data_IF_368237378334
#
_entry.id   IF_368237378334
#
_cell.length_a   1.000
_cell.length_b   1.000
_cell.length_c   1.000
_cell.angle_alpha   90.00
_cell.angle_beta   90.00
_cell.angle_gamma   90.00
#
_symmetry.space_group_name_H-M   'P 1'
#
loop_
_entity.id
_entity.type
_entity.pdbx_description
1 polymer ?
#
# COMPACT_ATOMS: atom_id res chain seq x y z
N UNK A 1 -8.71 9.44 -23.68
CA UNK A 1 -9.58 9.71 -22.34
C UNK A 1 -8.96 9.25 -21.41
N UNK A 2 -9.58 10.55 -20.67
CA UNK A 2 -9.27 10.03 -19.13
C UNK A 2 -10.21 9.74 -18.14
N UNK A 3 -9.99 8.64 -17.08
CA UNK A 3 -11.12 8.21 -16.25
C UNK A 3 -10.63 8.97 -15.21
N UNK A 4 -11.56 9.42 -13.95
CA UNK A 4 -11.15 9.92 -12.55
C UNK A 4 -12.36 9.14 -11.65
N UNK A 5 -12.39 8.18 -10.57
CA UNK A 5 -12.73 7.91 -9.56
C UNK A 5 -12.59 8.04 -8.40
N UNK A 6 -13.70 8.37 -7.45
CA UNK A 6 -13.64 9.01 -5.92
C UNK A 6 -14.07 8.27 -5.07
N UNK A 7 -13.31 8.12 -3.54
CA UNK A 7 -14.35 7.45 -3.06
C UNK A 7 -14.98 8.39 -2.03
N UNK A 8 -16.03 8.66 -2.15
CA UNK A 8 -16.80 9.66 -1.80
C UNK A 8 -17.67 9.23 -0.35
N UNK A 9 -17.71 8.07 -0.28
CA UNK A 9 -18.15 7.16 0.98
C UNK A 9 -17.36 7.78 1.77
N UNK A 10 -16.03 7.50 2.03
CA UNK A 10 -14.77 7.88 2.78
C UNK A 10 -14.29 8.86 3.25
N UNK A 11 -14.82 9.62 2.10
CA UNK A 11 -14.10 11.24 1.92
C UNK A 11 -15.92 12.31 1.65
N UNK A 12 -16.54 12.63 2.42
CA UNK A 12 -17.83 13.63 1.52
C UNK A 12 -17.58 14.97 0.94
N UNK A 13 -16.40 15.34 1.11
CA UNK A 13 -16.03 16.55 0.30
C UNK A 13 -15.61 15.85 -1.18
N UNK A 14 -15.41 14.62 -1.64
CA UNK A 14 -15.51 14.19 -2.42
C UNK A 14 -16.97 14.11 -3.72
N UNK A 15 -17.78 14.31 -3.16
CA UNK A 15 -19.38 14.42 -3.22
C UNK A 15 -19.46 16.22 -3.54
N UNK A 16 -18.58 16.85 -3.77
CA UNK A 16 -18.76 18.38 -4.25
C UNK A 16 -17.40 18.44 -5.25
N UNK A 17 -18.38 19.55 -6.48
CA UNK A 17 -16.91 19.55 -7.74
C UNK A 17 -15.99 20.45 -6.94
N UNK A 18 -15.72 21.43 -6.19
CA UNK A 18 -14.56 21.95 -5.82
C UNK A 18 -13.66 20.76 -4.88
N UNK A 19 -14.30 19.37 -4.30
CA UNK A 19 -13.43 18.72 -3.73
C UNK A 19 -12.72 17.51 -4.90
N UNK A 20 -13.57 17.52 -5.47
CA UNK A 20 -13.17 16.51 -7.06
C UNK A 20 -12.01 17.20 -8.12
N UNK A 21 -12.36 18.37 -8.38
CA UNK A 21 -11.23 19.28 -8.63
C UNK A 21 -9.74 19.61 -8.55
N UNK A 22 -9.78 19.71 -6.85
CA UNK A 22 -8.78 19.76 -6.18
C UNK A 22 -7.81 17.85 -6.02
N UNK A 23 -8.42 16.85 -5.76
CA UNK A 23 -7.63 15.55 -6.14
C UNK A 23 -7.51 15.57 -7.90
N UNK A 24 -8.16 16.29 -8.48
CA UNK A 24 -7.85 15.86 -10.43
C UNK A 24 -6.25 16.91 -9.78
N UNK A 25 -6.58 17.89 -9.65
CA UNK A 25 -5.14 18.90 -9.72
C UNK A 25 -3.94 18.14 -8.95
N UNK A 26 -4.27 17.36 -7.80
CA UNK A 26 -3.09 16.48 -7.70
C UNK A 26 -3.13 15.21 -8.07
N UNK A 27 -3.48 14.40 -8.98
CA UNK A 27 -3.64 13.15 -10.07
C UNK A 27 -2.64 13.93 -11.43
N UNK A 28 -3.28 15.15 -11.60
CA UNK A 28 -2.53 15.96 -12.61
C UNK A 28 -0.90 16.06 -12.76
N UNK A 29 -0.68 15.78 -11.33
CA UNK A 29 0.61 16.76 -10.91
C UNK A 29 1.48 15.64 -11.41
N UNK A 30 2.66 15.63 -12.06
CA UNK A 30 3.78 14.76 -12.01
C UNK A 30 4.87 15.07 -11.20
N UNK A 31 4.96 16.02 -10.96
CA UNK A 31 6.42 16.69 -9.80
C UNK A 31 5.89 17.19 -8.47
N UNK A 32 6.01 16.91 -7.35
CA UNK A 32 5.57 17.77 -6.60
C UNK A 32 7.69 18.37 -5.42
N UNK A 33 8.43 18.08 -6.19
CA UNK A 33 9.69 18.48 -5.69
C UNK A 33 9.32 20.08 -5.52
N UNK A 34 8.82 20.93 -5.96
CA UNK A 34 8.71 22.25 -5.65
C UNK A 34 7.39 22.91 -5.13
N UNK A 35 6.27 21.92 -4.94
CA UNK A 35 5.43 22.25 -3.95
C UNK A 35 5.65 22.25 -2.59
N UNK A 36 4.56 23.34 -1.94
CA UNK A 36 4.23 23.59 -0.53
C UNK A 36 3.77 22.64 0.34
N UNK A 37 2.93 21.59 -0.63
CA UNK A 37 2.32 20.41 0.04
C UNK A 37 3.49 19.42 0.29
N UNK A 38 4.77 18.91 -0.32
CA UNK A 38 5.60 18.27 0.02
C UNK A 38 6.10 18.09 1.32
N UNK A 39 5.49 16.72 1.83
CA UNK A 39 6.11 16.21 2.89
C UNK A 39 7.54 15.45 3.11
N UNK A 40 7.39 15.06 2.05
CA UNK A 40 8.40 14.27 1.14
C UNK A 40 8.68 13.03 0.12
N UNK A 41 9.37 11.87 -0.31
CA UNK A 41 8.73 11.26 -1.40
C UNK A 41 9.80 9.92 -1.10
N UNK A 42 9.46 9.29 -1.73
CA UNK A 42 10.34 7.90 -1.89
C UNK A 42 10.79 7.54 -3.32
N UNK A 43 11.28 7.14 -3.60
CA UNK A 43 12.04 6.31 -4.80
C UNK A 43 12.58 5.07 -4.52
N UNK A 44 11.32 4.28 -5.64
CA UNK A 44 11.55 3.00 -6.00
C UNK A 44 11.62 2.50 -7.35
N UNK A 45 10.52 1.78 -7.68
CA UNK A 45 10.12 1.81 -9.61
C UNK A 45 9.12 2.86 -9.66
N UNK A 46 9.06 3.97 -8.89
CA UNK A 46 8.52 4.84 -9.52
C UNK A 46 8.68 5.91 -8.34
N UNK A 47 8.25 7.43 -8.24
CA UNK A 47 7.96 7.89 -7.12
C UNK A 47 6.78 7.99 -6.35
N UNK A 48 6.96 8.02 -4.96
CA UNK A 48 5.50 7.97 -4.11
C UNK A 48 5.74 9.58 -3.28
N UNK A 49 4.78 9.86 -3.59
CA UNK A 49 4.83 11.36 -3.00
C UNK A 49 4.03 11.74 -1.65
N UNK A 50 4.30 12.12 -0.38
CA UNK A 50 3.80 12.21 0.69
C UNK A 50 3.47 13.68 0.53
N UNK A 51 1.87 14.16 0.84
CA UNK A 51 1.38 15.42 0.69
C UNK A 51 0.69 15.83 1.71
N UNK A 52 0.87 16.82 1.85
CA UNK A 52 -0.35 17.71 2.82
C UNK A 52 -1.53 18.04 2.14
N UNK A 53 -2.55 17.51 2.18
CA UNK A 53 -3.94 17.49 2.23
C UNK A 53 -4.58 17.30 3.22
N UNK A 54 -4.40 17.76 4.57
CA UNK A 54 -4.95 17.27 5.73
C UNK A 54 -5.76 18.92 5.85
N UNK A 55 -5.63 20.20 5.30
CA UNK A 55 -6.83 20.73 5.21
C UNK A 55 -7.47 20.74 4.41
N UNK A 56 -7.93 20.76 3.36
CA UNK A 56 -8.65 20.21 2.22
C UNK A 56 -9.79 18.79 2.30
N UNK A 57 -8.75 17.63 2.45
CA UNK A 57 -9.24 16.33 2.56
C UNK A 57 -9.61 15.71 4.34
N UNK A 58 -8.75 16.14 5.43
CA UNK A 58 -8.99 16.02 6.29
C UNK A 58 -7.90 14.73 6.76
N UNK A 59 -6.72 14.57 6.00
CA UNK A 59 -5.77 13.64 5.77
C UNK A 59 -4.53 14.23 4.90
N UNK A 60 -3.81 13.64 5.14
CA UNK A 60 -2.52 13.62 4.24
C UNK A 60 -2.58 12.77 3.32
N UNK A 61 -2.14 12.56 2.12
CA UNK A 61 -2.43 11.14 1.08
C UNK A 61 -0.52 11.16 0.71
N UNK A 62 -1.04 9.83 -0.08
CA UNK A 62 -0.17 9.29 -0.56
C UNK A 62 -0.33 8.97 -2.09
N UNK A 63 0.23 9.55 -3.63
CA UNK A 63 0.20 9.74 -3.93
C UNK A 63 1.13 9.19 -4.99
N UNK A 64 0.73 7.85 -5.51
CA UNK A 64 1.58 6.95 -6.68
C UNK A 64 1.43 6.85 -8.59
N UNK A 65 2.29 7.27 -9.01
CA UNK A 65 1.95 7.11 -10.42
C UNK A 65 2.77 5.43 -10.74
N UNK A 66 1.84 4.96 -11.32
CA UNK A 66 2.22 3.51 -11.46
C UNK A 66 3.03 3.19 -13.45
N UNK A 67 4.50 2.75 -12.80
CA UNK A 67 5.36 2.76 -14.04
C UNK A 67 5.74 1.37 -14.19
N UNK A 68 5.88 1.10 -15.76
CA UNK A 68 5.89 -0.40 -16.06
C UNK A 68 7.83 -1.04 -15.93
N UNK A 69 7.75 -2.10 -15.24
CA UNK A 69 8.90 -2.24 -15.11
C UNK A 69 9.13 -3.63 -15.71
N UNK A 70 10.07 -4.18 -16.34
CA UNK A 70 11.00 -5.24 -16.51
C UNK A 70 12.02 -4.98 -18.37
N UNK A 71 12.29 -5.50 -18.91
CA UNK A 71 13.53 -5.35 -20.08
C UNK A 71 12.97 -4.94 -20.92
N UNK A 72 11.22 -4.62 -21.11
CA UNK A 72 10.42 -4.02 -22.02
C UNK A 72 10.49 -2.23 -21.79
N UNK A 73 10.44 -2.52 -19.96
CA UNK A 73 10.35 -1.22 -19.43
C UNK A 73 11.27 0.08 -19.68
N UNK A 74 12.65 -0.02 -20.38
CA UNK A 74 13.28 0.33 -21.12
C UNK A 74 12.62 1.59 -22.38
N UNK A 75 11.81 0.83 -22.97
CA UNK A 75 11.21 1.55 -24.31
C UNK A 75 9.95 2.07 -24.03
N UNK A 76 8.82 1.49 -23.08
CA UNK A 76 7.57 1.75 -23.03
C UNK A 76 7.51 2.27 -21.77
N UNK A 77 7.87 3.39 -21.13
CA UNK A 77 7.88 3.77 -19.55
C UNK A 77 6.43 3.29 -18.81
N UNK A 78 5.31 3.63 -19.85
CA UNK A 78 4.16 3.99 -19.01
C UNK A 78 3.03 3.52 -19.43
N UNK A 79 2.97 2.57 -20.33
CA UNK A 79 1.30 2.15 -21.07
C UNK A 79 1.28 0.34 -21.06
N UNK A 80 0.40 0.16 -19.83
CA UNK A 80 -0.54 -0.99 -19.90
C UNK A 80 -1.49 -1.78 -21.14
N UNK A 81 -1.73 -2.82 -21.01
CA UNK A 81 -2.76 -3.05 -21.82
C UNK A 81 -4.04 -2.28 -22.18
N UNK A 82 -4.86 -1.88 -22.83
CA UNK A 82 -6.20 -1.56 -21.69
C UNK A 82 -7.37 -2.54 -22.52
N UNK A 83 -7.97 -3.12 -21.75
CA UNK A 83 -8.86 -4.68 -21.85
C UNK A 83 -10.13 -4.35 -20.76
N UNK A 84 -10.15 -2.81 -20.08
CA UNK A 84 -11.33 -2.54 -19.01
C UNK A 84 -10.87 -2.00 -17.88
N UNK A 85 -11.64 -0.91 -17.28
CA UNK A 85 -11.53 0.19 -16.58
C UNK A 85 -10.84 -1.09 -15.19
N UNK A 86 -11.92 -1.47 -15.17
CA UNK A 86 -12.15 -2.35 -13.76
C UNK A 86 -10.64 -3.12 -13.52
N UNK A 87 -10.31 -3.74 -14.88
CA UNK A 87 -9.19 -4.43 -15.04
C UNK A 87 -7.99 -3.70 -15.15
N UNK A 88 -7.34 -2.34 -14.48
CA UNK A 88 -6.31 -1.75 -14.75
C UNK A 88 -6.01 -1.90 -13.16
N UNK A 89 -4.69 -1.77 -13.09
CA UNK A 89 -4.05 -2.44 -11.58
C UNK A 89 -4.89 -1.07 -10.62
N UNK A 90 -4.33 0.02 -10.74
CA UNK A 90 -4.88 1.34 -9.78
C UNK A 90 -6.95 0.68 -9.59
N UNK A 91 -7.66 0.80 -9.89
CA UNK A 91 -8.99 0.57 -9.61
C UNK A 91 -8.96 -1.05 -9.23
N UNK A 92 -8.23 -1.88 -9.72
CA UNK A 92 -7.85 -3.02 -9.04
C UNK A 92 -7.61 -2.87 -7.81
N UNK A 93 -6.66 -2.29 -7.28
CA UNK A 93 -6.06 -1.73 -5.98
C UNK A 93 -7.03 -1.26 -5.36
N UNK A 94 -7.44 0.51 -5.84
CA UNK A 94 -8.60 0.81 -5.42
C UNK A 94 -9.84 0.09 -4.87
N UNK A 95 -10.36 -1.04 -5.86
CA UNK A 95 -11.07 -2.04 -4.99
C UNK A 95 -11.43 -2.71 -4.20
N UNK A 96 -10.00 -3.47 -4.17
CA UNK A 96 -9.39 -4.30 -2.80
C UNK A 96 -9.27 -3.39 -1.50
N UNK A 97 -8.19 -2.32 -1.57
CA UNK A 97 -8.52 -1.60 -0.31
C UNK A 97 -9.90 -1.01 0.11
N UNK A 98 -10.71 -0.91 -0.96
CA UNK A 98 -12.13 -0.47 -0.07
C UNK A 98 -12.74 -1.37 0.66
N UNK A 99 -12.78 -3.10 0.08
CA UNK A 99 -13.01 -3.99 0.72
C UNK A 99 -12.49 -4.24 2.05
N UNK A 100 -11.40 -3.90 1.79
CA UNK A 100 -10.41 -4.74 3.65
C UNK A 100 -10.58 -3.62 4.16
N UNK A 101 -11.02 -2.35 4.39
CA UNK A 101 -11.75 -1.09 4.67
C UNK A 101 -12.89 -1.70 5.47
N UNK A 102 -13.91 -2.09 4.64
CA UNK A 102 -14.93 -2.73 4.98
C UNK A 102 -14.82 -3.90 6.12
N UNK A 103 -13.63 -4.67 5.72
CA UNK A 103 -13.32 -5.59 6.74
C UNK A 103 -12.90 -5.10 8.11
N UNK A 104 -12.59 -4.13 8.14
CA UNK A 104 -12.09 -3.44 9.29
C UNK A 104 -10.79 -3.67 9.25
N UNK A 105 -9.74 -4.38 8.16
CA UNK A 105 -8.56 -4.47 8.27
C UNK A 105 -7.50 -3.12 7.74
N UNK A 106 -7.03 -3.14 8.87
CA UNK A 106 -5.88 -1.99 9.13
C UNK A 106 -4.59 -1.51 7.71
N UNK A 107 -5.19 -0.82 6.50
CA UNK A 107 -4.72 -0.38 5.50
C UNK A 107 -5.28 0.83 5.29
N UNK A 108 -4.52 1.46 3.96
CA UNK A 108 -5.06 2.65 3.82
C UNK A 108 -5.83 2.86 3.11
N UNK A 109 -7.10 3.52 3.56
CA UNK A 109 -8.17 4.22 2.92
C UNK A 109 -7.76 4.99 1.41
N UNK A 110 -8.70 4.24 0.29
CA UNK A 110 -8.03 4.92 -0.99
C UNK A 110 -8.79 6.26 -1.45
N UNK A 111 -8.44 7.31 -1.41
CA UNK A 111 -9.14 8.71 -1.73
C UNK A 111 -9.44 9.04 -3.44
N UNK A 112 -8.59 8.58 -4.18
CA UNK A 112 -8.73 8.46 -5.71
C UNK A 112 -8.00 7.30 -6.85
N UNK A 113 -8.39 7.41 -7.64
CA UNK A 113 -7.78 7.06 -9.10
C UNK A 113 -7.65 7.47 -10.38
N UNK A 114 -6.85 7.96 -10.95
CA UNK A 114 -7.05 8.07 -12.46
C UNK A 114 -6.49 7.21 -13.08
N UNK A 115 -6.96 7.15 -14.26
CA UNK A 115 -6.79 6.25 -15.66
C UNK A 115 -6.75 7.20 -16.83
N UNK A 116 -5.65 7.42 -17.64
CA UNK A 116 -5.57 7.51 -18.97
C UNK A 116 -5.05 7.19 -19.78
N UNK A 117 -6.48 6.33 -20.69
CA UNK A 117 -6.19 5.62 -21.61
C UNK A 117 -5.56 6.43 -23.23
N UNK A 118 -4.65 5.79 -24.24
CA UNK A 118 -4.55 6.38 -25.36
C UNK A 118 -4.61 5.18 -26.20
N UNK A 119 -5.35 5.16 -27.11
CA UNK A 119 -5.08 3.84 -28.09
C UNK A 119 -5.62 2.60 -27.21
N UNK A 120 -4.69 1.52 -27.45
CA UNK A 120 -4.83 -0.07 -26.69
C UNK A 120 -4.00 0.43 -25.09
N UNK A 121 -3.44 1.14 -25.19
CA UNK A 121 -2.69 1.43 -23.56
C UNK A 121 -3.15 2.55 -22.58
N UNK A 122 -2.80 2.48 -21.57
CA UNK A 122 -3.40 3.46 -20.49
C UNK A 122 -2.02 3.88 -19.38
N UNK A 123 -2.87 4.91 -18.41
CA UNK A 123 -1.42 5.03 -17.54
C UNK A 123 -2.83 5.03 -16.44
N UNK A 124 -2.17 4.63 -14.92
CA UNK A 124 -2.86 5.18 -13.72
C UNK A 124 -1.88 5.65 -12.51
N UNK A 125 -2.56 6.41 -12.16
CA UNK A 125 -2.46 7.26 -10.76
C UNK A 125 -3.44 6.68 -9.47
N UNK A 126 -2.79 6.66 -8.11
CA UNK A 126 -3.61 6.24 -7.18
C UNK A 126 -2.90 7.38 -6.25
N UNK A 127 -4.05 7.67 -5.43
CA UNK A 127 -3.79 8.85 -4.22
C UNK A 127 -4.69 7.61 -2.96
N UNK A 128 -4.01 7.96 -2.11
CA UNK A 128 -4.39 7.23 -0.84
C UNK A 128 -4.40 7.62 0.35
N UNK A 129 -5.22 7.41 1.05
CA UNK A 129 -4.69 8.35 2.93
C UNK A 129 -3.45 8.09 3.21
N UNK A 130 -2.52 8.81 3.68
CA UNK A 130 -1.38 8.72 4.60
C UNK A 130 -1.53 8.27 5.21
N UNK A 131 -0.75 7.42 6.36
CA UNK A 131 -1.24 6.29 7.49
C UNK A 131 -0.14 7.60 8.56
N UNK A 132 -0.89 8.39 9.51
CA UNK A 132 0.10 9.29 10.48
C UNK A 132 0.70 8.84 11.38
N UNK A 133 1.45 9.58 11.80
CA UNK A 133 2.52 8.87 13.00
C UNK A 133 2.93 7.25 13.01
N UNK A 134 3.08 6.99 12.06
CA UNK A 134 3.92 5.73 11.66
C UNK A 134 5.07 5.73 10.92
N UNK A 135 5.55 4.59 11.41
CA UNK A 135 7.21 3.80 10.94
C UNK A 135 7.41 2.82 10.21
N UNK A 136 8.50 2.47 9.13
CA UNK A 136 8.17 1.40 8.26
C UNK A 136 9.08 0.51 9.37
N UNK A 137 8.30 -0.81 9.78
CA UNK A 137 9.31 -1.97 10.54
C UNK A 137 10.40 -2.15 10.28
N UNK A 138 11.05 -2.23 9.19
CA UNK A 138 12.44 -2.40 9.10
C UNK A 138 13.17 -1.34 9.37
N UNK A 139 12.65 0.24 9.44
CA UNK A 139 13.70 1.37 9.90
C UNK A 139 13.25 1.30 11.60
N UNK A 140 12.47 1.01 11.92
CA UNK A 140 11.84 0.33 13.69
C UNK A 140 12.81 -0.62 14.03
N UNK A 141 13.19 -1.51 13.23
CA UNK A 141 13.86 -2.84 14.16
C UNK A 141 15.55 -2.04 13.95
N UNK A 142 15.69 -1.32 13.61
CA UNK A 142 17.50 -1.00 13.33
C UNK A 142 17.08 0.02 14.78
N UNK A 143 16.33 0.61 15.64
CA UNK A 143 16.55 0.63 16.51
C UNK A 143 16.36 0.63 17.90
N UNK A 144 15.58 -0.45 17.33
CA UNK A 144 14.38 -1.23 18.51
C UNK A 144 14.55 -2.23 18.27
N UNK A 145 14.01 -3.29 19.46
CA UNK A 145 13.69 -4.61 19.19
C UNK A 145 11.68 -4.48 19.80
N UNK A 146 10.75 -5.18 19.03
CA UNK A 146 10.03 -5.48 19.04
C UNK A 146 9.51 -6.63 20.48
N UNK A 147 8.71 -6.31 21.24
CA UNK A 147 8.01 -7.71 22.06
C UNK A 147 7.35 -8.90 21.70
N UNK A 148 7.97 -9.83 22.03
CA UNK A 148 7.09 -11.37 21.39
C UNK A 148 5.27 -11.00 21.34
N UNK A 149 4.98 -10.16 22.34
CA UNK A 149 3.32 -10.33 21.94
C UNK A 149 3.07 -8.94 20.51
N UNK A 150 3.97 -8.09 20.18
CA UNK A 150 3.71 -7.52 18.92
C UNK A 150 4.24 -8.37 17.82
N UNK A 151 5.23 -9.13 17.76
CA UNK A 151 5.31 -10.40 17.10
C UNK A 151 3.63 -10.98 16.56
N UNK A 152 3.71 -11.38 17.67
CA UNK A 152 2.03 -12.65 17.63
C UNK A 152 1.11 -11.21 17.16
N UNK A 153 1.05 -9.95 17.19
CA UNK A 153 0.05 -8.77 16.88
C UNK A 153 0.02 -8.54 15.14
N UNK A 154 1.56 -9.06 14.67
CA UNK A 154 1.73 -9.00 13.11
C UNK A 154 0.95 -10.40 12.75
N UNK A 155 1.65 -11.70 13.06
CA UNK A 155 1.03 -13.08 12.62
C UNK A 155 -0.88 -12.75 12.93
N UNK A 156 -1.17 -12.14 13.76
CA UNK A 156 -2.80 -11.94 13.82
C UNK A 156 -3.51 -11.05 13.13
N UNK A 157 -2.63 -10.14 12.28
CA UNK A 157 -3.49 -9.24 11.32
C UNK A 157 -2.89 -9.64 10.05
N UNK A 158 -1.82 -10.76 9.55
CA UNK A 158 -1.56 -11.15 8.48
C UNK A 158 -2.65 -12.55 8.14
N UNK A 159 -3.01 -13.13 9.27
CA UNK A 159 -4.23 -14.21 9.81
C UNK A 159 -5.47 -13.44 8.96
N UNK A 160 -5.61 -12.49 9.70
CA UNK A 160 -7.34 -11.91 9.48
C UNK A 160 -7.24 -11.19 7.82
N UNK A 161 -6.15 -11.17 7.21
CA UNK A 161 -5.97 -10.90 5.80
C UNK A 161 -6.17 -12.09 5.26
N UNK A 162 -5.46 -13.18 5.40
CA UNK A 162 -5.30 -14.34 5.13
C UNK A 162 -7.10 -15.03 5.00
N UNK A 163 -7.74 -14.88 6.19
CA UNK A 163 -9.32 -15.35 6.09
C UNK A 163 -10.03 -14.80 5.50
N UNK A 164 -9.97 -13.31 5.12
CA UNK A 164 -10.47 -12.86 3.94
C UNK A 164 -9.87 -13.66 2.47
N UNK A 165 -9.13 -14.40 2.56
CA UNK A 165 -8.52 -14.71 1.18
C UNK A 165 -7.49 -13.74 0.38
N UNK A 166 -7.22 -12.49 0.99
CA UNK A 166 -6.42 -11.65 0.23
C UNK A 166 -4.90 -11.84 0.54
N UNK A 167 -4.84 -12.05 -1.60
CA UNK A 167 -2.73 -12.75 -1.09
C UNK A 167 -2.42 -11.38 -1.36
N UNK A 168 -1.68 -10.94 -0.68
CA UNK A 168 -0.63 -9.88 -0.89
C UNK A 168 1.12 -10.27 -1.98
N UNK A 169 0.91 -9.86 -2.61
CA UNK A 169 1.76 -10.35 -3.64
C UNK A 169 3.51 -10.01 -3.12
N UNK A 170 3.49 -9.29 -2.43
CA UNK A 170 4.71 -8.57 -2.04
C UNK A 170 4.47 -8.23 -0.63
N UNK A 171 4.13 -9.21 0.50
CA UNK A 171 4.48 -9.48 1.71
C UNK A 171 5.83 -9.03 2.34
N UNK A 172 5.96 -8.23 2.52
CA UNK A 172 7.56 -7.90 3.20
C UNK A 172 7.69 -6.81 4.10
N UNK A 173 8.61 -6.94 5.19
CA UNK A 173 8.80 -6.07 6.25
C UNK A 173 8.81 -4.46 6.17
N UNK A 174 9.25 -3.99 4.54
CA UNK A 174 8.73 -2.90 4.16
C UNK A 174 7.31 -2.18 3.94
N UNK A 175 6.72 -3.23 3.77
CA UNK A 175 5.12 -2.66 3.80
C UNK A 175 4.41 -3.57 5.24
N UNK A 176 4.74 -3.25 5.87
CA UNK A 176 4.18 -3.26 7.51
C UNK A 176 5.02 -2.02 8.31
N UNK A 177 3.39 -1.25 8.40
CA UNK A 177 3.72 0.11 9.60
C UNK A 177 3.58 -0.57 10.99
N UNK A 178 4.25 0.59 11.89
CA UNK A 178 3.91 0.51 13.28
C UNK A 178 3.78 2.07 13.58
N UNK A 179 2.54 2.44 13.88
CA UNK A 179 2.22 3.40 14.59
C UNK A 179 2.17 4.11 15.84
N UNK A 180 2.08 5.23 16.25
CA UNK A 180 2.92 5.81 17.81
C UNK A 180 1.64 5.13 19.04
N UNK A 181 0.82 4.20 18.77
CA UNK A 181 -0.03 3.56 19.67
C UNK A 181 -0.15 1.98 19.24
N UNK A 182 0.86 1.39 18.42
CA UNK A 182 1.08 0.37 18.96
C UNK A 182 0.65 -0.73 17.59
N UNK A 183 -0.45 -0.38 16.54
CA UNK A 183 -0.96 -0.87 16.07
C UNK A 183 -0.31 -1.13 14.42
N UNK A 184 0.05 -2.18 14.03
CA UNK A 184 0.36 -2.64 12.80
C UNK A 184 -0.25 -2.25 11.28
N UNK A 185 -0.10 -1.74 10.72
CA UNK A 185 -0.65 -1.54 9.30
C UNK A 185 -0.53 -2.10 7.74
N UNK A 186 -1.05 -2.71 7.18
CA UNK A 186 -0.23 -3.20 6.02
C UNK A 186 -0.23 -1.92 4.61
N UNK A 187 0.48 -2.12 3.83
CA UNK A 187 0.35 -1.18 2.78
C UNK A 187 0.67 -1.48 0.96
N UNK A 188 0.78 -0.88 0.46
CA UNK A 188 1.38 -1.63 -0.83
C UNK A 188 0.79 -2.68 -1.51
N UNK A 189 -0.99 -2.72 -2.17
CA UNK A 189 -1.45 -3.88 -2.35
C UNK A 189 -1.45 -3.78 -3.81
N UNK A 190 -0.22 -3.21 -4.78
CA UNK A 190 0.25 -3.60 -6.18
C UNK A 190 0.16 -4.69 -6.69
N UNK A 191 -0.91 -5.12 -7.26
CA UNK A 191 -1.17 -6.61 -7.90
C UNK A 191 -1.29 -8.07 -6.58
N UNK A 192 -2.11 -7.13 -5.69
CA UNK A 192 -2.53 -7.90 -4.79
C UNK A 192 -4.31 -8.25 -5.36
N UNK A 193 -4.67 -8.83 -4.55
CA UNK A 193 -5.78 -9.80 -4.95
C UNK A 193 -6.85 -10.96 -3.64
N UNK A 194 -7.99 -11.12 -4.07
CA UNK A 194 -8.77 -12.46 -3.52
C UNK A 194 -8.60 -13.25 -4.59
N UNK A 195 -7.89 -14.43 -3.50
CA UNK A 195 -7.11 -15.71 -4.30
C UNK A 195 -7.27 -16.72 -3.40
N UNK A 196 -8.31 -17.35 -3.79
CA UNK A 196 -9.07 -19.11 -3.52
C UNK A 196 -7.96 -19.74 -3.15
N UNK A 197 -7.64 -20.77 -1.72
CA UNK A 197 -6.89 -21.87 -1.20
C UNK A 197 -6.10 -21.02 -0.07
N UNK A 198 -5.46 -22.36 0.38
CA UNK A 198 -4.76 -22.10 1.48
C UNK A 198 -3.12 -22.27 0.87
N UNK A 199 -3.00 -22.67 -0.40
CA UNK A 199 -1.73 -22.77 -0.78
C UNK A 199 -0.52 -21.87 -0.83
N UNK A 200 -1.20 -20.73 -1.29
CA UNK A 200 0.12 -18.96 -1.31
C UNK A 200 -0.19 -18.51 -0.18
N UNK A 201 -0.90 -18.40 1.02
CA UNK A 201 -0.58 -18.60 2.32
C UNK A 201 0.72 -18.73 2.83
N UNK A 202 1.27 -19.62 3.08
CA UNK A 202 2.31 -20.42 3.25
C UNK A 202 3.22 -19.68 2.36
N UNK A 203 2.91 -19.65 1.15
CA UNK A 203 4.58 -18.30 0.33
C UNK A 203 4.43 -17.23 0.42
N UNK A 204 3.17 -17.13 1.52
CA UNK A 204 3.37 -15.02 1.59
C UNK A 204 3.82 -14.88 2.64
N UNK A 205 3.94 -15.68 3.75
CA UNK A 205 4.68 -16.03 5.30
C UNK A 205 6.08 -16.10 5.11
N UNK A 206 6.22 -17.13 3.58
CA UNK A 206 7.53 -17.76 3.26
C UNK A 206 8.65 -16.63 2.77
N UNK A 207 7.82 -15.35 2.21
CA UNK A 207 7.91 -14.38 1.27
C UNK A 207 8.42 -13.17 2.78
N UNK A 208 7.66 -12.73 3.50
CA UNK A 208 7.77 -12.26 4.74
C UNK A 208 9.14 -12.62 5.59
N UNK A 209 9.45 -13.70 5.67
CA UNK A 209 10.63 -14.40 6.78
C UNK A 209 11.96 -13.51 5.81
N UNK A 210 11.67 -14.64 4.59
CA UNK A 210 13.22 -14.13 3.77
C UNK A 210 13.40 -12.50 3.90
N UNK A 211 12.19 -11.29 3.86
CA UNK A 211 12.16 -10.15 3.56
C UNK A 211 13.10 -9.96 5.43
N UNK A 212 12.79 -10.30 6.65
CA UNK A 212 13.35 -10.58 7.75
C UNK A 212 14.89 -10.43 7.52
N UNK A 213 15.08 -11.88 7.25
CA UNK A 213 16.52 -12.60 6.98
C UNK A 213 17.49 -11.67 6.18
N UNK A 214 16.94 -10.87 5.24
CA UNK A 214 17.02 -9.93 4.27
C UNK A 214 17.81 -9.24 5.02
N UNK A 215 17.11 -8.12 5.58
CA UNK A 215 17.15 -6.91 6.54
C UNK A 215 18.16 -6.66 7.94
N UNK A 216 17.63 -8.09 7.73
CA UNK A 216 18.56 -8.45 9.38
C UNK A 216 20.25 -8.87 8.69
N UNK A 217 20.47 -8.64 7.68
CA UNK A 217 21.78 -9.37 7.61
C UNK A 217 22.26 -7.38 6.58
N UNK A 218 21.50 -7.37 6.23
CA UNK A 218 21.92 -6.43 5.46
C UNK A 218 21.84 -4.70 6.49
N UNK A 219 20.70 -4.68 7.47
CA UNK A 219 20.50 -3.28 7.80
C UNK A 219 21.02 -3.52 9.76
N UNK A 220 21.19 -4.89 10.00
CA UNK A 220 21.35 -5.84 11.20
C UNK A 220 19.99 -4.94 12.33
N UNK A 221 19.00 -5.19 11.71
CA UNK A 221 18.03 -5.15 12.52
C UNK A 221 17.74 -6.21 13.63
N UNK A 222 17.02 -5.57 14.71
CA UNK A 222 17.02 -6.50 16.19
C UNK A 222 16.08 -7.54 15.72
N UNK A 223 16.26 -9.28 15.04
CA UNK A 223 15.21 -9.71 14.69
C UNK A 223 16.54 -11.29 15.06
N UNK A 224 15.64 -11.91 15.26
CA UNK A 224 15.79 -12.95 15.88
C UNK A 224 15.28 -14.42 15.29
N UNK A 225 14.88 -15.36 15.08
CA UNK A 225 14.37 -16.73 14.64
C UNK A 225 12.96 -17.12 15.61
N UNK A 226 13.21 -16.54 17.58
CA UNK A 226 12.59 -17.19 18.29
C UNK A 226 11.69 -15.96 17.98
N UNK A 227 11.80 -14.55 17.35
CA UNK A 227 10.54 -13.76 16.89
C UNK A 227 9.67 -14.15 15.79
N UNK A 228 10.63 -14.89 14.90
CA UNK A 228 9.71 -15.51 13.66
C UNK A 228 8.80 -16.34 14.16
N UNK A 229 9.10 -17.22 15.54
CA UNK A 229 8.08 -18.19 15.83
C UNK A 229 7.13 -17.52 16.42
N UNK A 230 7.53 -16.74 17.48
CA UNK A 230 6.03 -15.59 18.12
C UNK A 230 5.08 -15.19 17.12
N UNK A 231 5.93 -14.85 15.80
CA UNK A 231 4.52 -14.21 14.61
C UNK A 231 4.24 -15.51 13.86
N UNK A 232 4.49 -16.91 13.99
CA UNK A 232 3.76 -17.54 13.56
C UNK A 232 2.87 -18.38 14.70
N UNK A 233 3.01 -17.95 15.65
CA UNK A 233 2.22 -18.55 16.98
C UNK A 233 1.14 -17.59 16.79
N UNK A 234 1.20 -16.19 17.15
CA UNK A 234 0.31 -15.28 16.20
C UNK A 234 -0.44 -15.67 15.44
N UNK A 235 0.11 -15.87 14.38
CA UNK A 235 -0.51 -16.45 12.72
C UNK A 235 -1.39 -17.91 13.16
N UNK A 236 -1.34 -18.61 14.19
CA UNK A 236 -1.94 -19.78 14.33
C UNK A 236 -3.31 -19.40 15.28
N UNK A 237 -2.58 -18.92 16.08
CA UNK A 237 -4.26 -18.44 17.20
C UNK A 237 -5.03 -18.35 16.21
N UNK A 238 -6.43 -18.92 16.73
CA UNK A 238 -7.61 -18.57 16.04
C UNK A 238 -7.82 -17.15 16.23
N UNK A 239 -8.04 -16.10 15.23
CA UNK A 239 -8.71 -15.23 15.66
C UNK A 239 -10.00 -15.10 15.83
#
# INVERSE_FOLDING_TARGET
>A
MIYYHFNQTAFPLLQTPSGQDFVKSLLNTQNFEKSDRLLGFSKGRGVTWFLNTQPELGVNSVLRHYLRGGLFGKLIKQHYFFNGLDRTRAMQEFALLNQMVAWNLPVPRPIAVKIERRFCVYQADILLEKIDQTQDLSKFLQNHPLATAQYQQIGKLIRRLHDHQVHHSDLNIHNILLDDKGQFWLIDFDKCGIADGENWKADNLARLHRSFLKEQKRLNIHFQETDWQALLSGYQENA
#
